data_IF_973392925367
#
_entry.id   IF_973392925367
#
_cell.length_a   1.000
_cell.length_b   1.000
_cell.length_c   1.000
_cell.angle_alpha   90.00
_cell.angle_beta   90.00
_cell.angle_gamma   90.00
#
_symmetry.space_group_name_H-M   'P 1'
#
loop_
_entity.id
_entity.type
_entity.pdbx_description
1 polymer ?
#
# COMPACT_ATOMS: atom_id res chain seq x y z
N UNK A 1 30.87 1.25 23.34
CA UNK A 1 30.31 0.40 21.93
C UNK A 1 31.66 0.28 21.15
N UNK A 2 32.69 1.14 20.91
CA UNK A 2 33.68 0.77 19.99
C UNK A 2 34.20 -0.92 20.11
N UNK A 3 34.78 -1.35 21.31
CA UNK A 3 35.47 -2.38 21.87
C UNK A 3 33.51 -3.99 21.44
N UNK A 4 32.84 -3.17 21.32
CA UNK A 4 31.47 -4.55 20.91
C UNK A 4 31.61 -4.86 19.26
N UNK A 5 31.61 -3.73 18.94
CA UNK A 5 32.00 -4.07 17.09
C UNK A 5 33.38 -4.01 16.14
N UNK A 6 33.86 -4.36 16.21
CA UNK A 6 35.00 -5.07 15.19
C UNK A 6 35.34 -3.89 14.50
N UNK A 7 34.33 -4.34 13.11
CA UNK A 7 34.06 -3.21 12.30
C UNK A 7 33.23 -1.74 12.44
N UNK A 8 33.47 -0.66 11.87
CA UNK A 8 32.40 0.48 12.28
C UNK A 8 30.74 -0.08 12.22
N UNK A 9 30.49 -0.22 13.56
CA UNK A 9 28.86 -0.51 13.10
C UNK A 9 27.89 0.51 12.21
N UNK A 10 27.20 0.02 11.14
CA UNK A 10 26.31 0.52 10.45
C UNK A 10 25.09 1.25 11.28
N UNK A 11 25.59 2.51 12.61
CA UNK A 11 24.59 3.16 13.34
C UNK A 11 24.34 4.07 11.92
N UNK A 12 22.40 4.03 12.37
CA UNK A 12 21.89 4.99 11.40
C UNK A 12 21.10 4.40 10.56
N UNK A 13 19.57 5.36 10.64
CA UNK A 13 18.98 4.83 9.62
C UNK A 13 18.88 6.29 8.49
N UNK A 14 19.93 6.64 8.40
CA UNK A 14 19.87 7.64 7.18
C UNK A 14 18.84 9.19 6.92
N UNK A 15 18.65 9.38 5.23
CA UNK A 15 17.61 10.80 5.59
C UNK A 15 16.11 9.86 5.92
N UNK A 16 15.33 10.50 6.18
CA UNK A 16 13.70 10.57 6.26
C UNK A 16 13.13 11.08 4.39
N UNK A 17 13.00 10.69 4.06
CA UNK A 17 12.58 11.79 2.27
C UNK A 17 10.57 11.98 2.39
N UNK A 18 10.13 12.16 3.59
CA UNK A 18 8.96 12.67 4.26
C UNK A 18 8.60 13.19 5.67
N UNK A 19 10.25 13.52 6.39
CA UNK A 19 10.30 14.92 7.20
C UNK A 19 10.61 16.10 6.35
N UNK A 20 9.88 16.74 6.96
CA UNK A 20 10.50 17.86 6.42
C UNK A 20 11.84 19.02 7.48
N UNK A 21 11.77 18.07 8.23
CA UNK A 21 12.38 19.25 9.27
C UNK A 21 14.00 18.34 9.37
N UNK A 22 15.09 19.25 9.66
CA UNK A 22 16.14 18.55 9.98
C UNK A 22 16.58 17.29 10.49
N UNK A 23 17.61 16.46 10.07
CA UNK A 23 17.78 15.40 10.49
C UNK A 23 17.83 14.98 12.09
N UNK A 24 17.08 13.86 12.83
CA UNK A 24 17.12 14.53 14.09
C UNK A 24 18.11 13.22 14.48
N UNK A 25 18.79 13.41 15.65
CA UNK A 25 19.79 12.99 16.26
C UNK A 25 19.36 11.23 16.29
N UNK A 26 19.89 10.00 16.28
CA UNK A 26 20.33 8.66 16.93
C UNK A 26 20.87 8.69 17.70
N UNK A 27 20.07 8.10 18.82
CA UNK A 27 21.01 7.69 20.17
C UNK A 27 20.83 6.16 19.74
N UNK A 28 22.02 5.29 20.94
CA UNK A 28 22.21 4.51 20.73
C UNK A 28 23.07 3.57 22.47
N UNK A 29 22.71 2.64 22.44
CA UNK A 29 22.97 2.09 23.72
C UNK A 29 23.60 0.37 23.46
N UNK A 30 24.91 0.22 23.84
CA UNK A 30 25.32 -1.43 23.52
C UNK A 30 25.60 -1.96 24.99
N UNK A 31 25.50 -3.20 24.96
CA UNK A 31 26.14 -3.96 25.80
C UNK A 31 26.14 -5.37 25.36
N UNK A 32 26.87 -6.16 26.33
CA UNK A 32 27.13 -7.94 26.30
C UNK A 32 26.05 -8.63 27.20
N UNK A 33 25.32 -7.73 28.10
CA UNK A 33 24.33 -7.66 29.20
C UNK A 33 23.12 -7.29 29.07
N UNK A 34 22.16 -8.36 29.33
CA UNK A 34 20.82 -7.88 28.71
C UNK A 34 20.31 -7.15 29.94
N UNK A 35 20.76 -7.38 31.28
CA UNK A 35 20.32 -6.69 32.32
C UNK A 35 20.73 -4.98 32.32
N UNK A 36 22.61 -5.28 31.56
CA UNK A 36 22.98 -3.61 31.13
C UNK A 36 22.76 -3.01 30.53
N UNK A 37 22.13 -3.87 28.78
CA UNK A 37 21.12 -3.15 28.52
C UNK A 37 19.90 -2.54 28.85
N UNK A 38 19.44 -2.81 29.62
CA UNK A 38 18.22 -2.74 30.39
C UNK A 38 18.11 -1.00 30.87
N UNK A 39 19.18 -1.22 31.64
CA UNK A 39 19.67 0.13 32.81
C UNK A 39 20.06 0.86 31.68
N UNK A 40 20.66 0.73 30.78
CA UNK A 40 21.15 1.92 29.82
C UNK A 40 19.93 2.20 29.10
N UNK A 41 19.12 1.68 28.85
CA UNK A 41 17.71 2.09 28.09
C UNK A 41 16.94 3.08 29.26
N UNK A 42 17.14 2.78 30.53
CA UNK A 42 15.98 3.36 31.61
C UNK A 42 17.06 5.24 31.04
N UNK A 43 18.27 4.62 31.84
CA UNK A 43 19.08 6.17 31.73
C UNK A 43 19.07 7.07 30.90
N UNK A 44 18.72 6.63 29.29
CA UNK A 44 19.07 7.43 27.86
C UNK A 44 17.80 7.45 27.21
N UNK A 45 16.65 6.29 27.26
CA UNK A 45 15.72 6.95 26.09
C UNK A 45 14.41 7.65 26.82
N UNK A 46 13.98 8.62 26.06
CA UNK A 46 13.16 9.44 26.38
C UNK A 46 11.28 8.68 26.06
N UNK A 47 10.72 9.00 27.09
CA UNK A 47 9.17 8.87 26.82
C UNK A 47 8.39 9.16 25.84
N UNK A 48 8.86 10.15 24.42
CA UNK A 48 8.45 10.27 23.06
C UNK A 48 8.07 9.30 22.15
N UNK A 49 7.29 9.80 21.33
CA UNK A 49 7.18 9.16 20.37
C UNK A 49 8.34 8.90 19.02
N UNK A 50 8.38 7.54 18.35
CA UNK A 50 9.75 7.84 17.78
C UNK A 50 10.01 5.88 16.97
N UNK A 51 10.94 6.03 16.50
CA UNK A 51 11.53 4.50 15.89
C UNK A 51 12.88 4.06 16.91
N UNK A 52 12.72 2.76 17.15
CA UNK A 52 13.78 1.67 17.32
C UNK A 52 14.20 0.91 16.80
N UNK A 53 15.64 0.30 16.62
CA UNK A 53 16.64 -0.40 15.87
C UNK A 53 17.06 -1.51 16.92
N UNK A 54 16.99 -2.77 16.73
CA UNK A 54 17.71 -3.91 17.38
C UNK A 54 19.04 -4.05 16.76
N UNK A 55 19.77 -4.45 17.14
CA UNK A 55 21.48 -4.73 16.40
C UNK A 55 21.95 -5.71 17.12
N UNK A 56 22.55 -6.78 16.18
CA UNK A 56 22.75 -8.14 17.03
C UNK A 56 24.45 -8.00 16.92
N UNK A 57 25.43 -8.63 17.54
CA UNK A 57 26.64 -9.10 18.04
C UNK A 57 27.53 -8.51 16.37
N UNK A 58 27.15 -8.62 15.08
CA UNK A 58 27.71 -8.00 14.18
C UNK A 58 27.99 -6.91 13.51
N UNK A 59 26.87 -5.85 14.86
CA UNK A 59 26.33 -4.61 14.07
C UNK A 59 25.14 -4.46 13.01
N UNK A 60 24.75 -5.71 12.51
CA UNK A 60 23.44 -6.07 12.09
C UNK A 60 21.97 -5.50 12.49
N UNK A 61 21.54 -4.69 11.85
CA UNK A 61 20.03 -4.32 11.89
C UNK A 61 19.02 -5.24 12.30
N UNK A 62 18.75 -6.06 12.78
CA UNK A 62 17.80 -7.36 12.76
C UNK A 62 16.14 -7.47 13.44
N UNK A 63 16.40 -5.86 13.25
CA UNK A 63 14.30 -5.57 13.84
C UNK A 63 14.20 -3.63 13.82
N UNK A 64 12.84 -3.42 13.00
CA UNK A 64 12.28 -2.04 13.42
C UNK A 64 11.58 -1.90 13.95
N UNK A 65 10.88 -1.36 15.18
CA UNK A 65 9.64 -1.02 15.26
C UNK A 65 9.47 0.46 15.69
N UNK A 66 8.24 0.59 15.64
CA UNK A 66 7.59 2.26 16.19
C UNK A 66 7.03 2.38 17.53
N UNK A 67 7.22 3.29 18.05
CA UNK A 67 6.54 3.65 19.66
C UNK A 67 5.89 4.82 19.94
N UNK A 68 4.44 5.24 20.32
CA UNK A 68 4.22 6.25 20.79
C UNK A 68 5.39 7.06 21.94
N UNK A 69 5.67 6.04 22.70
CA UNK A 69 6.83 6.14 23.92
C UNK A 69 7.75 5.02 23.98
N UNK A 70 9.06 5.53 23.00
CA UNK A 70 10.30 4.36 23.07
C UNK A 70 10.66 4.02 24.57
N UNK A 71 10.73 4.54 25.36
CA UNK A 71 10.80 4.00 26.89
C UNK A 71 10.47 2.81 26.91
N UNK A 72 9.08 3.16 27.10
CA UNK A 72 8.04 1.90 27.51
C UNK A 72 8.00 1.10 27.08
N UNK A 73 7.84 1.14 25.48
CA UNK A 73 8.05 -0.11 24.11
C UNK A 73 9.44 -0.69 24.29
N UNK A 74 10.24 -0.15 24.54
CA UNK A 74 11.97 -0.67 24.87
C UNK A 74 11.93 -1.57 26.43
N UNK A 75 11.78 -0.84 27.12
CA UNK A 75 11.44 -1.72 28.37
C UNK A 75 10.76 -2.75 28.56
N UNK A 76 9.60 -2.71 27.22
CA UNK A 76 8.72 -4.08 27.92
C UNK A 76 9.29 -5.30 26.83
N UNK A 77 10.25 -5.32 25.81
CA UNK A 77 11.33 -6.48 25.77
C UNK A 77 11.95 -6.90 26.69
N UNK A 78 12.27 -6.42 27.91
CA UNK A 78 12.67 -7.34 28.77
C UNK A 78 11.94 -7.66 30.09
N UNK A 79 10.38 -7.67 29.75
CA UNK A 79 9.86 -8.58 30.41
C UNK A 79 9.90 -9.57 30.48
N UNK A 80 9.63 -10.46 31.64
CA UNK A 80 10.12 -11.77 31.83
C UNK A 80 8.67 -12.46 31.06
N UNK A 81 7.58 -11.94 31.03
CA UNK A 81 6.44 -12.31 30.07
C UNK A 81 6.88 -12.81 28.43
N UNK A 82 7.50 -12.17 27.84
CA UNK A 82 8.35 -12.12 26.80
C UNK A 82 9.34 -12.61 26.58
N UNK A 83 10.06 -13.62 27.47
CA UNK A 83 10.91 -14.54 27.26
C UNK A 83 10.54 -15.60 25.82
N UNK A 84 9.48 -16.49 26.58
CA UNK A 84 9.19 -17.60 25.06
C UNK A 84 8.52 -16.93 23.83
N UNK A 85 8.30 -15.68 23.85
CA UNK A 85 7.67 -15.03 22.54
C UNK A 85 8.71 -14.32 21.36
N UNK A 86 8.22 -14.12 20.27
CA UNK A 86 9.13 -13.37 19.63
C UNK A 86 9.54 -12.20 19.74
N UNK A 87 9.37 -11.28 21.21
CA UNK A 87 10.46 -10.43 21.58
C UNK A 87 11.20 -10.98 22.63
N UNK A 88 11.19 -11.63 23.07
CA UNK A 88 12.10 -11.99 24.01
C UNK A 88 13.33 -13.18 22.94
N UNK A 89 12.92 -13.36 22.27
CA UNK A 89 14.07 -13.96 21.25
C UNK A 89 14.86 -12.62 20.71
N UNK A 90 13.81 -11.62 20.30
CA UNK A 90 14.05 -9.97 19.31
C UNK A 90 15.56 -9.61 20.87
N UNK A 91 15.45 -9.57 21.89
CA UNK A 91 16.46 -8.77 23.14
C UNK A 91 17.58 -10.28 23.00
N UNK A 92 17.26 -11.04 23.11
CA UNK A 92 18.85 -11.92 23.38
C UNK A 92 19.50 -12.20 22.62
N UNK A 93 19.22 -11.81 20.91
CA UNK A 93 20.27 -11.61 19.97
C UNK A 93 20.77 -10.16 19.63
N UNK A 94 19.69 -9.00 20.27
CA UNK A 94 20.17 -7.70 20.42
C UNK A 94 21.47 -7.58 20.96
N UNK A 95 22.50 -6.68 20.28
CA UNK A 95 23.97 -6.15 21.64
C UNK A 95 23.67 -4.39 21.96
N UNK A 96 23.24 -3.76 20.49
CA UNK A 96 22.61 -2.81 20.67
C UNK A 96 21.06 -2.47 20.42
N UNK A 97 21.08 -1.25 20.69
CA UNK A 97 19.66 -0.23 20.46
C UNK A 97 19.81 0.67 19.97
N UNK A 98 19.55 1.20 19.25
CA UNK A 98 18.85 2.64 18.34
C UNK A 98 17.81 3.13 18.53
N UNK A 99 17.60 4.23 18.61
CA UNK A 99 16.54 5.08 18.11
C UNK A 99 16.35 6.35 17.85
N UNK A 100 15.30 7.16 17.32
CA UNK A 100 15.21 8.44 16.68
C UNK A 100 13.72 8.41 17.14
N UNK A 101 13.85 9.82 17.31
CA UNK A 101 12.75 10.59 17.78
C UNK A 101 12.32 10.64 17.22
N UNK A 102 11.16 11.06 16.85
CA UNK A 102 9.83 11.99 15.80
C UNK A 102 8.63 12.66 16.67
N UNK A 103 7.99 13.41 15.81
CA UNK A 103 7.37 14.79 16.59
C UNK A 103 6.12 14.24 16.77
N UNK A 104 5.73 12.86 15.89
CA UNK A 104 4.22 12.39 16.09
C UNK A 104 4.40 10.43 16.41
N UNK A 105 3.78 10.21 16.98
CA UNK A 105 2.91 8.81 16.56
C UNK A 105 2.75 8.78 15.05
N UNK A 106 2.19 9.12 14.18
CA UNK A 106 2.24 9.23 12.63
C UNK A 106 3.44 9.15 12.06
N UNK A 107 4.44 10.24 12.30
CA UNK A 107 5.86 10.40 11.80
C UNK A 107 6.49 9.34 12.30
N UNK A 108 6.26 8.45 13.67
CA UNK A 108 7.04 7.58 13.81
C UNK A 108 6.79 5.82 13.30
N UNK A 109 5.11 5.90 12.66
CA UNK A 109 4.59 4.90 12.00
C UNK A 109 5.32 4.94 10.11
N UNK A 110 4.86 6.08 9.47
CA UNK A 110 5.93 6.67 8.17
C UNK A 110 7.31 6.01 8.57
N UNK A 111 8.32 6.40 9.39
CA UNK A 111 9.43 6.39 9.36
C UNK A 111 9.58 4.81 9.58
N UNK A 112 8.97 4.12 10.61
CA UNK A 112 9.33 2.75 10.63
C UNK A 112 8.73 1.50 9.43
N UNK A 113 7.88 2.09 8.78
CA UNK A 113 7.67 1.43 7.60
C UNK A 113 8.78 1.85 6.10
N UNK A 114 9.06 2.88 6.25
CA UNK A 114 10.37 3.54 5.67
C UNK A 114 11.53 2.33 5.51
N UNK A 115 12.06 2.29 6.87
CA UNK A 115 13.24 1.86 7.94
C UNK A 115 13.07 0.02 7.56
N UNK A 116 11.77 -0.60 7.45
CA UNK A 116 11.47 -2.05 7.69
C UNK A 116 11.67 -1.73 5.74
N UNK A 117 11.58 -0.92 4.69
CA UNK A 117 11.38 -1.44 3.42
C UNK A 117 13.15 -1.42 3.20
N UNK A 118 13.71 -0.21 3.48
CA UNK A 118 14.83 0.03 3.29
C UNK A 118 15.99 -1.32 3.68
N UNK A 119 16.08 -1.32 4.77
CA UNK A 119 16.91 -2.33 5.77
C UNK A 119 16.23 -3.63 5.63
N UNK A 120 15.14 -4.20 5.45
CA UNK A 120 14.81 -5.53 5.44
C UNK A 120 14.60 -6.84 6.32
N UNK A 121 14.68 -6.01 7.82
CA UNK A 121 15.31 -7.02 8.62
C UNK A 121 15.00 -7.93 9.00
N UNK A 122 15.90 -9.64 9.18
CA UNK A 122 15.20 -10.37 9.11
C UNK A 122 14.20 -11.15 10.02
N UNK A 123 13.85 -9.94 11.49
CA UNK A 123 12.58 -10.36 12.21
C UNK A 123 11.77 -9.66 12.46
N UNK A 124 11.58 -8.71 10.85
CA UNK A 124 10.30 -7.87 10.49
C UNK A 124 9.92 -8.53 9.52
N UNK A 125 8.57 -8.93 9.75
CA UNK A 125 7.69 -9.88 8.86
C UNK A 125 6.42 -8.86 8.39
N UNK A 126 6.09 -8.38 8.43
CA UNK A 126 5.11 -7.03 7.94
C UNK A 126 5.88 -5.55 7.54
N UNK A 127 5.30 -5.62 6.71
CA UNK A 127 6.53 -4.42 5.92
C UNK A 127 7.61 -4.72 4.52
N UNK A 128 8.05 -5.65 5.09
CA UNK A 128 9.22 -6.02 4.55
C UNK A 128 8.56 -6.50 2.93
N UNK A 129 9.41 -5.89 1.85
CA UNK A 129 9.09 -5.84 0.29
C UNK A 129 9.02 -7.33 0.32
N UNK A 130 10.62 -8.27 -0.15
CA UNK A 130 10.83 -9.53 -0.50
C UNK A 130 9.54 -10.48 0.33
N UNK A 131 9.00 -10.43 1.73
CA UNK A 131 8.10 -11.35 2.17
C UNK A 131 6.51 -11.04 1.60
N UNK A 132 6.46 -9.34 1.34
CA UNK A 132 5.01 -8.93 1.04
C UNK A 132 5.27 -7.96 -0.06
N UNK A 133 5.37 -8.99 -1.35
CA UNK A 133 5.87 -8.06 -2.56
C UNK A 133 3.99 -7.26 -3.42
N UNK A 134 4.35 -6.32 -3.42
CA UNK A 134 2.34 -5.62 -3.91
C UNK A 134 2.53 -6.31 -5.41
N UNK A 135 1.50 -6.29 -5.33
CA UNK A 135 1.05 -7.18 -6.87
C UNK A 135 0.01 -5.72 -6.98
N UNK A 136 -0.61 -5.43 -8.38
CA UNK A 136 -1.49 -4.99 -9.07
C UNK A 136 -2.42 -5.38 -10.07
N UNK A 137 -3.74 -5.05 -9.95
CA UNK A 137 -4.64 -6.10 -10.73
C UNK A 137 -4.70 -4.70 -12.17
N UNK A 138 -4.37 -5.41 -12.97
CA UNK A 138 -3.87 -4.50 -14.51
C UNK A 138 -4.50 -4.67 -15.35
N UNK A 139 -5.40 -3.97 -16.01
CA UNK A 139 -6.60 -4.44 -16.87
C UNK A 139 -5.93 -3.50 -18.25
N UNK A 140 -5.48 -4.61 -19.29
CA UNK A 140 -4.34 -3.80 -20.77
C UNK A 140 -3.85 -5.04 -21.50
N UNK A 141 -2.94 -4.15 -22.55
CA UNK A 141 -2.46 -4.70 -23.80
C UNK A 141 -2.94 -5.45 -24.90
N UNK A 142 -2.86 -4.34 -26.03
CA UNK A 142 -3.12 -4.59 -27.28
C UNK A 142 -1.98 -6.01 -28.18
N UNK A 143 -2.90 -5.89 -29.11
CA UNK A 143 -4.56 -5.59 -29.59
C UNK A 143 -5.62 -6.26 -28.86
N UNK A 144 -5.71 -6.68 -28.18
CA UNK A 144 -7.19 -7.55 -27.13
C UNK A 144 -6.90 -7.64 -25.89
N UNK A 145 -7.28 -6.42 -25.02
CA UNK A 145 -6.70 -6.27 -23.88
C UNK A 145 -7.01 -7.13 -22.90
N UNK A 146 -6.87 -7.90 -21.53
CA UNK A 146 -6.98 -8.44 -20.90
C UNK A 146 -6.65 -7.89 -19.06
N UNK A 147 -7.43 -8.67 -18.11
CA UNK A 147 -6.49 -9.34 -17.02
C UNK A 147 -5.38 -9.38 -16.90
N UNK A 148 -4.19 -8.64 -16.03
CA UNK A 148 -2.88 -9.64 -15.93
C UNK A 148 -2.64 -8.68 -14.22
N UNK A 149 -1.66 -9.59 -13.88
CA UNK A 149 -0.62 -9.33 -12.38
C UNK A 149 -0.13 -8.87 -12.52
N UNK A 150 0.67 -7.29 -12.32
CA UNK A 150 1.86 -7.76 -12.74
C UNK A 150 2.50 -6.56 -11.29
N UNK A 151 3.83 -6.21 -11.64
CA UNK A 151 4.40 -4.86 -11.09
C UNK A 151 3.64 -3.69 -11.20
N UNK A 152 3.67 -2.67 -10.69
CA UNK A 152 3.23 -1.87 -11.23
C UNK A 152 4.11 -1.43 -12.68
N UNK A 153 3.38 -0.44 -13.67
CA UNK A 153 4.16 -0.12 -14.66
C UNK A 153 4.42 1.31 -14.10
N UNK A 154 5.74 1.64 -14.72
CA UNK A 154 6.65 2.66 -14.83
C UNK A 154 5.66 3.91 -14.94
N UNK A 155 5.02 4.19 -15.45
CA UNK A 155 3.65 5.49 -16.12
C UNK A 155 2.48 4.46 -16.65
N UNK A 156 1.80 5.23 -16.75
CA UNK A 156 0.48 4.95 -17.40
C UNK A 156 0.56 5.26 -18.99
N UNK A 157 1.99 6.27 -19.35
CA UNK A 157 2.07 6.57 -20.66
C UNK A 157 2.52 5.60 -21.37
N UNK A 158 2.80 4.52 -20.69
CA UNK A 158 3.23 3.07 -22.04
C UNK A 158 1.85 2.52 -22.34
N UNK A 159 0.79 3.43 -23.25
CA UNK A 159 -0.61 3.32 -23.75
C UNK A 159 -1.02 2.21 -23.99
N UNK A 160 -0.58 1.52 -23.20
CA UNK A 160 -0.88 -0.32 -23.32
C UNK A 160 -2.58 -0.77 -21.89
N UNK A 161 -2.07 0.20 -20.87
CA UNK A 161 -2.50 -0.24 -19.65
C UNK A 161 -4.34 0.85 -19.54
N UNK A 162 -5.18 0.23 -19.62
CA UNK A 162 -6.48 0.85 -18.85
C UNK A 162 -6.83 1.30 -17.69
N UNK A 163 -6.56 0.21 -16.71
CA UNK A 163 -6.77 0.44 -15.58
C UNK A 163 -5.38 -0.22 -14.31
N UNK A 164 -5.06 0.33 -13.14
CA UNK A 164 -3.85 -0.32 -12.45
C UNK A 164 -4.43 -0.38 -11.11
N UNK A 165 -4.90 -1.34 -10.71
CA UNK A 165 -5.29 -1.29 -9.59
C UNK A 165 -4.52 -1.71 -7.99
N UNK A 166 -4.53 -1.05 -7.17
CA UNK A 166 -3.58 -2.21 -6.02
C UNK A 166 -3.04 -0.73 -5.39
N UNK A 167 -1.80 -0.89 -4.12
CA UNK A 167 -1.02 -2.14 -4.42
C UNK A 167 -1.99 -3.48 -3.44
N UNK A 168 -2.32 -4.50 -3.59
CA UNK A 168 -2.68 -5.62 -2.93
C UNK A 168 -1.53 -6.69 -2.84
N UNK A 169 -1.62 -7.40 -2.18
CA UNK A 169 -0.83 -8.63 -1.21
C UNK A 169 -1.21 -10.24 -1.72
N UNK A 170 -0.47 -10.76 -2.06
CA UNK A 170 -0.96 -12.27 -1.96
C UNK A 170 -0.63 -12.83 -3.51
N UNK A 171 0.30 -12.49 -4.19
CA UNK A 171 0.55 -12.81 -5.61
C UNK A 171 -0.30 -14.24 -6.21
N UNK A 172 -0.10 -15.51 -5.28
CA UNK A 172 -1.00 -16.29 -5.89
C UNK A 172 -2.86 -16.19 -5.70
N UNK A 173 -3.28 -15.80 -4.91
CA UNK A 173 -4.67 -15.21 -4.92
C UNK A 173 -4.91 -14.38 -5.80
N UNK A 174 -4.10 -13.24 -5.75
CA UNK A 174 -4.19 -12.38 -7.26
C UNK A 174 -3.98 -13.06 -8.58
N UNK A 175 -3.53 -13.64 -8.82
CA UNK A 175 -3.32 -14.74 -9.77
C UNK A 175 -4.59 -15.85 -10.18
N UNK A 176 -5.31 -16.67 -8.73
CA UNK A 176 -6.39 -16.86 -9.22
C UNK A 176 -7.50 -15.72 -9.60
N UNK A 177 -7.97 -14.93 -8.95
CA UNK A 177 -8.67 -13.49 -9.33
C UNK A 177 -8.72 -13.37 -11.02
N UNK A 178 -7.16 -12.96 -11.37
CA UNK A 178 -7.20 -12.45 -12.81
C UNK A 178 -7.68 -14.01 -13.70
N UNK A 179 -7.43 -14.89 -13.28
CA UNK A 179 -7.82 -15.91 -13.95
C UNK A 179 -9.14 -16.19 -14.29
N UNK A 180 -10.10 -15.86 -13.06
CA UNK A 180 -11.61 -15.70 -12.94
C UNK A 180 -11.99 -14.74 -13.40
N UNK A 181 -11.36 -13.36 -13.70
CA UNK A 181 -12.24 -12.47 -14.05
C UNK A 181 -11.58 -12.61 -16.04
N UNK A 182 -11.02 -12.63 -16.39
CA UNK A 182 -10.46 -13.40 -17.84
C UNK A 182 -11.36 -14.04 -18.10
N UNK A 183 -11.91 -15.01 -17.60
CA UNK A 183 -12.99 -16.13 -17.96
C UNK A 183 -14.46 -15.50 -18.06
N UNK A 184 -14.98 -14.78 -16.46
CA UNK A 184 -16.26 -14.15 -16.58
C UNK A 184 -16.50 -13.07 -17.63
N UNK A 185 -15.06 -12.39 -17.72
CA UNK A 185 -15.50 -11.35 -19.21
C UNK A 185 -15.07 -11.80 -20.40
N UNK A 186 -14.99 -13.08 -20.47
CA UNK A 186 -14.19 -13.71 -21.78
C UNK A 186 -13.16 -12.90 -22.46
N UNK A 187 -11.88 -12.48 -21.84
CA UNK A 187 -10.96 -11.84 -22.26
C UNK A 187 -9.92 -12.55 -22.76
N UNK A 188 -9.15 -12.53 -23.53
CA UNK A 188 -7.79 -13.54 -23.65
C UNK A 188 -6.85 -13.62 -22.48
N UNK A 189 -6.30 -14.65 -22.51
CA UNK A 189 -5.18 -14.77 -21.46
C UNK A 189 -3.78 -15.48 -22.11
N UNK A 190 -4.15 -15.85 -23.75
CA UNK A 190 -3.15 -16.63 -24.41
C UNK A 190 -1.84 -15.75 -24.33
N UNK A 191 -0.38 -16.25 -24.04
CA UNK A 191 0.76 -15.63 -24.28
C UNK A 191 0.77 -15.03 -25.46
N UNK A 192 2.12 -14.16 -24.81
CA UNK A 192 2.56 -13.10 -25.96
C UNK A 192 2.58 -13.34 -27.31
N UNK A 193 3.11 -14.47 -27.72
CA UNK A 193 3.67 -14.88 -29.57
C UNK A 193 2.20 -15.51 -29.93
N UNK A 194 1.31 -15.71 -28.87
CA UNK A 194 -0.05 -15.48 -30.11
C UNK A 194 -0.44 -14.51 -31.08
N UNK A 195 -0.39 -14.43 -32.16
CA UNK A 195 -1.08 -13.46 -32.63
C UNK A 195 -2.51 -13.57 -32.72
N UNK A 196 -3.29 -12.32 -32.69
CA UNK A 196 -4.67 -12.09 -32.51
C UNK A 196 -5.11 -10.95 -33.60
N UNK A 197 -6.77 -11.37 -34.06
CA UNK A 197 -7.04 -10.61 -35.75
C UNK A 197 -8.26 -10.52 -35.09
N UNK A 198 -8.90 -9.57 -35.35
CA UNK A 198 -10.37 -9.81 -35.36
C UNK A 198 -10.93 -9.92 -36.61
N UNK A 199 -12.39 -10.71 -36.76
CA UNK A 199 -13.06 -11.33 -37.97
C UNK A 199 -13.26 -9.88 -38.68
N UNK A 200 -13.23 -8.53 -38.20
CA UNK A 200 -13.32 -7.28 -38.80
C UNK A 200 -11.99 -6.41 -39.58
N UNK A 201 -11.14 -7.30 -39.25
CA UNK A 201 -9.82 -6.54 -39.55
C UNK A 201 -9.40 -6.87 -40.96
N UNK A 202 -9.33 -5.34 -41.57
CA UNK A 202 -9.18 -5.48 -43.15
C UNK A 202 -7.83 -6.45 -43.50
N UNK A 203 -7.94 -7.24 -44.81
CA UNK A 203 -6.74 -8.30 -44.88
C UNK A 203 -5.94 -8.12 -46.13
N UNK A 204 -5.12 -8.06 -46.55
CA UNK A 204 -4.37 -8.50 -48.23
C UNK A 204 -4.79 -9.70 -48.63
N UNK A 205 -4.46 -10.52 -47.62
CA UNK A 205 -5.18 -12.02 -48.38
C UNK A 205 -5.58 -12.55 -47.67
N UNK A 206 -6.56 -13.65 -47.56
CA UNK A 206 -7.51 -14.65 -46.85
C UNK A 206 -6.37 -15.63 -46.80
N UNK A 207 -6.21 -15.49 -44.84
CA UNK A 207 -5.74 -16.12 -44.33
C UNK A 207 -6.64 -17.60 -43.69
N UNK A 208 -6.11 -18.75 -44.25
CA UNK A 208 -6.56 -19.69 -43.62
C UNK A 208 -7.12 -19.70 -41.77
N UNK A 209 -8.43 -19.97 -41.45
CA UNK A 209 -8.98 -19.64 -39.89
C UNK A 209 -7.94 -20.80 -39.39
N UNK A 210 -7.84 -20.79 -38.57
CA UNK A 210 -6.96 -22.00 -37.76
C UNK A 210 -8.00 -22.98 -36.83
N UNK A 211 -7.75 -23.48 -36.82
CA UNK A 211 -8.60 -24.84 -35.92
C UNK A 211 -8.78 -24.40 -34.50
N UNK A 212 -10.34 -24.33 -33.84
CA UNK A 212 -11.07 -24.25 -32.68
C UNK A 212 -9.95 -23.70 -31.89
N UNK A 213 -9.92 -22.51 -31.44
CA UNK A 213 -9.50 -22.27 -29.82
C UNK A 213 -10.42 -22.71 -28.67
N UNK A 214 -9.70 -23.71 -27.98
CA UNK A 214 -10.37 -24.94 -26.91
C UNK A 214 -11.17 -23.43 -25.79
N UNK A 215 -10.27 -22.50 -25.38
CA UNK A 215 -11.09 -21.55 -24.60
C UNK A 215 -12.75 -20.69 -25.31
N UNK A 216 -12.36 -20.69 -26.77
CA UNK A 216 -13.69 -20.25 -27.57
C UNK A 216 -14.92 -20.96 -27.52
N UNK A 217 -14.30 -22.23 -27.77
CA UNK A 217 -14.96 -23.70 -27.34
C UNK A 217 -16.21 -23.70 -26.27
N UNK A 218 -15.02 -23.52 -24.96
CA UNK A 218 -15.31 -23.68 -23.76
C UNK A 218 -16.33 -22.70 -23.21
N UNK A 219 -16.30 -21.13 -24.36
CA UNK A 219 -17.38 -20.10 -23.78
C UNK A 219 -16.21 -19.17 -22.82
N UNK A 220 -14.76 -19.13 -22.99
CA UNK A 220 -13.99 -18.60 -21.41
C UNK A 220 -13.17 -17.84 -22.46
N UNK A 221 -13.52 -17.30 -23.55
CA UNK A 221 -12.77 -16.38 -24.42
C UNK A 221 -13.74 -16.07 -25.48
N UNK A 222 -13.86 -15.25 -26.22
CA UNK A 222 -14.28 -14.42 -27.22
C UNK A 222 -13.64 -14.98 -28.40
N UNK A 223 -11.99 -15.50 -28.49
CA UNK A 223 -11.41 -16.12 -29.57
C UNK A 223 -11.11 -15.04 -30.52
N UNK A 224 -10.31 -14.15 -30.01
CA UNK A 224 -9.66 -13.08 -31.03
C UNK A 224 -8.52 -13.31 -31.76
N UNK A 225 -8.23 -14.91 -31.56
CA UNK A 225 -6.74 -15.58 -32.00
C UNK A 225 -7.28 -16.17 -32.95
N UNK A 226 -8.44 -16.61 -33.24
CA UNK A 226 -9.40 -17.34 -33.70
C UNK A 226 -9.83 -16.59 -35.23
N UNK A 227 -9.82 -15.22 -34.79
CA UNK A 227 -10.61 -14.09 -35.90
C UNK A 227 -12.65 -14.50 -35.77
N UNK A 228 -12.74 -14.86 -34.43
CA UNK A 228 -14.49 -15.50 -34.23
C UNK A 228 -15.00 -14.42 -33.10
N UNK A 229 -14.14 -13.00 -33.37
CA UNK A 229 -15.09 -11.98 -32.82
C UNK A 229 -14.84 -10.59 -33.71
N UNK A 230 -15.33 -10.03 -33.49
CA UNK A 230 -15.05 -8.05 -34.38
C UNK A 230 -14.21 -7.65 -33.07
N UNK A 231 -13.99 -6.79 -33.68
CA UNK A 231 -13.46 -5.64 -32.54
C UNK A 231 -14.52 -4.96 -31.38
N UNK A 232 -15.22 -4.49 -31.95
CA UNK A 232 -16.73 -3.74 -30.56
C UNK A 232 -17.02 -5.14 -30.30
N UNK A 233 -17.02 -6.28 -30.46
CA UNK A 233 -18.21 -6.59 -29.49
C UNK A 233 -16.70 -7.22 -28.55
N UNK A 234 -15.27 -7.81 -28.69
CA UNK A 234 -14.45 -7.34 -27.86
C UNK A 234 -14.48 -6.66 -27.09
N UNK A 235 -14.47 -5.21 -27.20
CA UNK A 235 -14.34 -4.00 -26.15
C UNK A 235 -15.30 -3.84 -25.88
N UNK A 236 -16.60 -4.43 -26.05
CA UNK A 236 -17.57 -4.69 -25.34
C UNK A 236 -17.29 -5.07 -23.76
N UNK A 237 -16.74 -6.40 -23.82
CA UNK A 237 -16.44 -7.09 -22.58
C UNK A 237 -14.86 -6.24 -22.00
N UNK A 238 -14.52 -5.62 -22.44
CA UNK A 238 -13.36 -5.32 -21.90
C UNK A 238 -13.91 -3.93 -21.58
N UNK A 239 -15.54 -2.83 -21.55
CA UNK A 239 -15.62 -2.14 -21.13
C UNK A 239 -16.58 -2.74 -19.58
N UNK A 240 -17.32 -3.68 -20.24
CA UNK A 240 -17.78 -4.25 -18.80
C UNK A 240 -16.61 -4.72 -17.52
N UNK A 241 -15.72 -5.07 -18.17
CA UNK A 241 -14.39 -5.36 -17.33
C UNK A 241 -13.82 -3.89 -16.53
N UNK A 242 -14.11 -3.07 -17.51
CA UNK A 242 -13.88 -1.82 -16.69
C UNK A 242 -14.33 -1.37 -15.72
N UNK A 243 -15.96 -1.23 -16.18
CA UNK A 243 -16.73 -0.76 -15.15
C UNK A 243 -17.34 -1.87 -13.84
N UNK A 244 -16.75 -2.86 -14.11
CA UNK A 244 -16.41 -3.71 -12.89
C UNK A 244 -15.33 -3.20 -11.94
N UNK A 245 -14.22 -2.62 -11.78
CA UNK A 245 -13.11 -2.40 -11.61
C UNK A 245 -13.96 -1.49 -10.71
N UNK A 246 -14.47 -0.08 -11.15
CA UNK A 246 -15.16 1.37 -10.76
C UNK A 246 -16.18 0.29 -9.62
N UNK A 247 -17.17 -0.41 -9.57
CA UNK A 247 -17.57 -0.92 -8.72
C UNK A 247 -18.97 -0.44 -9.22
N UNK A 248 -19.54 0.24 -10.51
CA UNK A 248 -20.34 0.22 -11.23
C UNK A 248 -21.37 -1.08 -11.99
N UNK A 249 -20.97 -2.10 -12.10
CA UNK A 249 -21.45 -3.42 -12.65
C UNK A 249 -21.12 -3.96 -11.56
N UNK A 250 -22.12 -4.66 -10.95
CA UNK A 250 -21.60 -6.59 -10.02
C UNK A 250 -22.55 -7.48 -10.77
N UNK A 251 -23.35 -7.47 -12.20
CA UNK A 251 -24.14 -8.57 -12.97
C UNK A 251 -23.76 -9.86 -13.16
N UNK A 252 -22.16 -9.07 -13.62
CA UNK A 252 -20.82 -10.72 -13.86
C UNK A 252 -21.34 -11.98 -11.88
N UNK A 253 -21.20 -11.19 -10.99
CA UNK A 253 -21.36 -11.55 -9.94
C UNK A 253 -22.20 -12.24 -9.72
N UNK A 254 -23.42 -12.01 -9.59
CA UNK A 254 -24.84 -11.82 -9.54
C UNK A 254 -25.29 -13.15 -10.17
N UNK A 255 -24.84 -13.13 -12.08
CA UNK A 255 -24.78 -14.58 -12.41
C UNK A 255 -24.55 -15.49 -12.61
N UNK A 256 -22.99 -15.42 -11.96
CA UNK A 256 -22.56 -16.42 -11.73
C UNK A 256 -22.74 -17.42 -10.41
N UNK A 257 -23.51 -16.13 -9.61
CA UNK A 257 -24.34 -16.88 -8.38
C UNK A 257 -25.43 -17.74 -8.41
N UNK A 258 -26.35 -17.20 -9.35
CA UNK A 258 -27.30 -17.55 -10.20
C UNK A 258 -27.18 -18.72 -10.33
N UNK A 259 -26.19 -19.09 -11.71
CA UNK A 259 -25.80 -20.14 -12.05
C UNK A 259 -25.24 -21.52 -11.04
N UNK A 260 -24.84 -21.11 -9.91
CA UNK A 260 -24.29 -21.95 -8.83
C UNK A 260 -25.59 -22.52 -8.10
N UNK A 261 -26.49 -21.65 -7.92
CA UNK A 261 -27.78 -21.91 -7.33
C UNK A 261 -28.56 -22.53 -7.98
N UNK A 262 -28.51 -22.65 -9.21
CA UNK A 262 -29.35 -23.64 -10.39
C UNK A 262 -28.61 -24.85 -10.47
N UNK A 263 -27.33 -25.17 -11.11
CA UNK A 263 -26.48 -26.26 -10.51
C UNK A 263 -26.98 -26.70 -9.61
N UNK A 264 -26.70 -26.43 -8.42
CA UNK A 264 -26.96 -27.18 -7.09
C UNK A 264 -28.30 -27.98 -7.11
N UNK A 265 -29.71 -27.15 -7.52
CA UNK A 265 -31.46 -27.07 -7.36
C UNK A 265 -31.28 -28.47 -8.35
N UNK A 266 -30.43 -28.31 -9.57
CA UNK A 266 -30.53 -29.39 -10.80
C UNK A 266 -29.00 -30.31 -10.00
N UNK A 267 -28.87 -30.77 -8.68
CA UNK A 267 -27.66 -31.78 -8.55
C UNK A 267 -26.66 -32.01 -9.39
N UNK A 268 -26.14 -30.53 -10.04
CA UNK A 268 -25.17 -30.40 -11.25
C UNK A 268 -23.76 -30.46 -9.45
N UNK A 269 -23.54 -31.13 -9.29
CA UNK A 269 -22.65 -30.53 -7.98
C UNK A 269 -21.32 -30.08 -8.53
N UNK A 270 -20.75 -30.56 -9.66
CA UNK A 270 -19.49 -30.18 -10.57
C UNK A 270 -19.29 -28.93 -10.74
N UNK A 271 -20.41 -28.35 -11.38
CA UNK A 271 -20.96 -27.28 -11.89
C UNK A 271 -21.18 -25.69 -10.94
N UNK A 272 -21.54 -26.57 -10.20
CA UNK A 272 -22.28 -25.79 -8.77
C UNK A 272 -20.52 -25.38 -7.40
N UNK A 273 -19.90 -26.46 -7.69
CA UNK A 273 -18.41 -26.48 -7.13
C UNK A 273 -17.72 -25.23 -7.98
N UNK A 274 -17.67 -25.67 -8.98
CA UNK A 274 -16.96 -24.38 -10.38
C UNK A 274 -17.48 -23.18 -10.12
N UNK A 275 -18.26 -23.16 -9.98
CA UNK A 275 -19.48 -21.85 -9.87
C UNK A 275 -18.69 -21.00 -8.29
N UNK A 276 -18.93 -22.19 -7.49
CA UNK A 276 -18.34 -21.18 -6.27
C UNK A 276 -17.29 -20.78 -5.70
N UNK A 277 -16.25 -21.62 -6.42
CA UNK A 277 -14.72 -20.96 -6.41
C UNK A 277 -14.71 -20.06 -7.46
N UNK A 278 -15.06 -19.78 -8.60
CA UNK A 278 -15.69 -18.30 -8.81
C UNK A 278 -15.95 -17.34 -8.05
N UNK A 279 -17.30 -17.50 -7.82
CA UNK A 279 -17.79 -16.48 -7.10
C UNK A 279 -16.98 -15.86 -5.97
N UNK A 280 -16.45 -17.27 -5.06
CA UNK A 280 -15.36 -17.01 -4.23
C UNK A 280 -14.18 -15.96 -4.81
N UNK A 281 -13.67 -15.67 -5.85
CA UNK A 281 -12.36 -15.27 -6.16
C UNK A 281 -13.02 -13.63 -6.40
N UNK A 282 -14.08 -13.48 -7.50
CA UNK A 282 -14.91 -12.26 -7.62
C UNK A 282 -15.32 -11.64 -6.48
N UNK A 283 -15.66 -12.31 -5.11
CA UNK A 283 -16.17 -11.63 -4.45
C UNK A 283 -14.92 -10.95 -3.17
N UNK A 284 -13.51 -11.55 -3.65
CA UNK A 284 -12.48 -11.39 -2.98
C UNK A 284 -11.82 -10.20 -3.74
N UNK A 285 -12.17 -10.15 -5.00
CA UNK A 285 -11.54 -9.09 -5.77
C UNK A 285 -12.49 -7.69 -5.21
N UNK A 286 -13.89 -7.88 -5.54
CA UNK A 286 -14.82 -6.72 -5.29
C UNK A 286 -14.08 -6.21 -4.16
N UNK A 287 -14.47 -7.07 -2.85
CA UNK A 287 -14.25 -6.51 -1.56
C UNK A 287 -12.66 -5.73 -1.54
N UNK A 288 -11.89 -6.28 -2.11
CA UNK A 288 -10.33 -5.63 -2.40
C UNK A 288 -10.53 -4.35 -3.21
N UNK A 289 -11.13 -4.19 -4.15
CA UNK A 289 -11.34 -2.75 -5.01
C UNK A 289 -11.92 -1.37 -4.66
N UNK A 290 -13.16 -2.52 -3.39
CA UNK A 290 -14.20 -1.47 -3.02
C UNK A 290 -13.36 -1.06 -2.11
N UNK A 291 -12.52 -1.27 -1.16
CA UNK A 291 -11.93 -1.12 -0.24
C UNK A 291 -10.97 0.49 -0.47
N UNK A 292 -9.97 -0.20 -1.81
CA UNK A 292 -9.29 0.80 -2.23
C UNK A 292 -9.93 1.99 -3.20
N UNK A 293 -10.80 2.07 -3.31
CA UNK A 293 -11.82 3.06 -4.09
C UNK A 293 -12.31 3.69 -2.72
N UNK A 294 -12.82 3.05 -1.62
CA UNK A 294 -12.95 4.15 -0.18
C UNK A 294 -12.14 5.00 0.04
N UNK A 295 -10.80 4.15 -0.12
CA UNK A 295 -9.60 4.98 0.38
C UNK A 295 -9.17 5.74 -0.61
N UNK A 296 -9.32 5.93 -2.03
CA UNK A 296 -8.95 6.72 -2.64
C UNK A 296 -9.91 7.91 -2.65
N UNK A 297 -11.68 7.81 -2.53
CA UNK A 297 -12.51 8.53 -2.86
C UNK A 297 -12.60 9.60 -0.89
N UNK A 298 -11.83 8.68 0.00
CA UNK A 298 -12.54 9.46 1.41
C UNK A 298 -10.63 10.08 1.67
N UNK A 299 -9.76 9.88 1.39
CA UNK A 299 -8.29 10.15 1.89
C UNK A 299 -7.76 11.13 0.55
N UNK A 300 -8.81 12.32 0.95
CA UNK A 300 -7.37 13.40 0.02
C UNK A 300 -7.76 14.50 0.84
N UNK A 301 -6.78 14.99 1.63
CA UNK A 301 -6.23 16.31 2.40
C UNK A 301 -5.28 16.70 2.85
N UNK A 302 -5.07 17.57 3.56
CA UNK A 302 -4.15 17.84 4.24
C UNK A 302 -4.41 17.16 5.80
N UNK A 303 -3.42 16.78 6.17
CA UNK A 303 -3.28 15.81 7.68
C UNK A 303 -2.37 17.07 8.38
N UNK A 304 -2.48 17.63 9.26
CA UNK A 304 -1.95 18.58 10.44
C UNK A 304 -1.46 17.90 11.45
N UNK A 305 -0.56 17.35 11.63
CA UNK A 305 0.02 16.54 13.19
C UNK A 305 0.65 17.47 13.77
N UNK A 306 0.41 18.14 15.10
CA UNK A 306 1.64 18.50 15.81
C UNK A 306 2.91 17.57 15.98
N UNK A 307 3.63 18.61 16.33
CA UNK A 307 4.92 17.91 16.60
C UNK A 307 5.22 18.30 18.53
N UNK A 308 5.05 16.98 19.83
CA UNK A 308 5.58 17.19 20.41
C UNK A 308 6.43 18.37 21.25
N UNK A 309 7.30 18.32 20.19
CA UNK A 309 8.83 18.98 20.23
C UNK A 309 8.93 20.68 19.30
N UNK A 310 7.24 20.88 19.37
CA UNK A 310 6.90 22.08 18.05
C UNK A 310 7.38 21.92 16.68
N UNK A 311 7.69 20.61 16.13
CA UNK A 311 8.27 20.21 14.92
C UNK A 311 6.71 19.60 14.49
N UNK A 312 5.54 20.54 14.07
CA UNK A 312 4.73 20.51 13.80
C UNK A 312 4.85 19.76 11.96
N UNK A 313 3.98 18.77 11.29
CA UNK A 313 4.57 18.44 9.97
C UNK A 313 2.81 18.26 9.39
N UNK A 314 2.82 19.27 8.23
CA UNK A 314 1.51 18.83 7.53
C UNK A 314 1.74 17.45 6.63
N UNK A 315 1.09 17.01 5.78
CA UNK A 315 1.10 15.84 5.05
C UNK A 315 -0.19 15.90 3.84
N UNK A 316 0.60 16.23 3.01
CA UNK A 316 -0.33 16.26 1.58
C UNK A 316 -1.13 14.16 1.17
N UNK A 317 -2.60 14.09 1.52
CA UNK A 317 -2.78 13.10 1.67
C UNK A 317 -3.69 12.75 0.49
N UNK A 318 -3.00 12.23 -0.68
CA UNK A 318 -3.66 12.54 -2.12
C UNK A 318 -4.40 11.00 -2.21
N UNK A 319 -5.59 10.25 -2.44
CA UNK A 319 -6.50 9.16 -2.65
C UNK A 319 -5.82 8.14 -2.05
N UNK A 320 -5.19 8.69 -0.26
CA UNK A 320 -4.94 7.85 0.18
C UNK A 320 -3.32 7.27 0.48
N UNK A 321 -2.80 8.31 -0.12
CA UNK A 321 -1.41 7.99 -0.07
C UNK A 321 -0.94 9.29 0.56
N UNK A 322 0.58 9.30 1.30
CA UNK A 322 1.06 9.92 1.38
C UNK A 322 1.92 10.88 -0.33
N UNK A 323 1.52 11.82 -0.34
CA UNK A 323 2.02 12.58 -1.45
C UNK A 323 3.13 13.52 -1.05
N UNK A 324 3.07 14.41 -0.41
CA UNK A 324 3.96 15.22 0.53
C UNK A 324 3.66 15.46 1.68
N UNK A 325 4.93 16.12 1.73
CA UNK A 325 5.21 17.08 3.66
C UNK A 325 5.58 18.03 3.32
N UNK A 326 5.22 19.17 4.41
CA UNK A 326 5.80 20.62 4.90
C UNK A 326 6.14 20.58 6.42
N UNK A 327 6.92 20.98 6.83
CA UNK A 327 7.12 21.43 7.85
C UNK A 327 5.75 22.45 8.32
N UNK A 328 4.91 22.21 9.57
CA UNK A 328 3.47 23.26 10.07
C UNK A 328 4.04 24.81 10.09
N UNK A 329 3.14 25.31 9.68
CA UNK A 329 4.08 26.98 9.47
C UNK A 329 3.91 27.55 10.96
N UNK A 330 4.47 27.90 11.73
CA UNK A 330 4.62 28.47 12.95
C UNK A 330 4.15 30.18 13.20
N UNK A 331 4.39 30.81 11.89
CA UNK A 331 4.36 32.67 11.48
C UNK A 331 3.62 32.73 10.26
N UNK A 332 3.33 34.31 10.01
CA UNK A 332 2.80 34.47 8.63
C UNK A 332 3.50 34.39 7.86
N UNK A 333 4.82 34.43 8.13
CA UNK A 333 6.35 34.43 6.92
C UNK A 333 6.42 32.93 6.65
N UNK A 334 6.67 32.05 7.33
CA UNK A 334 6.35 30.57 7.26
C UNK A 334 6.06 30.31 6.55
N UNK A 335 4.29 30.89 6.56
CA UNK A 335 3.05 30.77 5.80
C UNK A 335 3.30 31.07 4.38
N UNK A 336 3.63 32.24 4.20
CA UNK A 336 3.83 33.23 2.60
C UNK A 336 4.75 32.30 2.36
N UNK A 337 6.25 31.72 2.53
CA UNK A 337 6.69 31.07 1.99
C UNK A 337 6.54 29.37 1.49
N UNK A 338 5.07 28.86 1.49
CA UNK A 338 4.56 28.07 2.03
C UNK A 338 3.73 27.94 0.73
N UNK A 339 2.90 29.42 0.29
CA UNK A 339 1.64 29.82 -0.56
C UNK A 339 2.32 28.77 -1.65
N UNK A 340 2.93 29.24 -2.42
CA UNK A 340 3.21 28.29 -3.74
C UNK A 340 2.52 26.96 -3.88
N UNK A 341 3.55 26.37 -2.85
CA UNK A 341 3.79 24.83 -2.22
C UNK A 341 2.06 24.09 -2.39
N UNK A 342 1.12 25.41 -1.14
CA UNK A 342 -0.15 24.90 -0.88
C UNK A 342 -1.36 25.50 -1.95
N UNK A 343 -0.68 25.97 -2.98
CA UNK A 343 -1.32 26.03 -4.53
C UNK A 343 -1.34 25.13 -5.42
N UNK A 344 -0.07 24.39 -5.32
CA UNK A 344 0.44 23.24 -5.70
C UNK A 344 -0.54 21.86 -5.21
N UNK A 345 -0.46 21.76 -3.94
CA UNK A 345 -1.15 21.05 -3.17
C UNK A 345 -2.62 20.97 -3.53
N UNK A 346 -3.33 22.12 -3.84
CA UNK A 346 -4.52 22.23 -3.51
C UNK A 346 -5.23 22.16 -5.16
N UNK A 347 -4.17 22.34 -6.35
CA UNK A 347 -4.42 21.64 -7.92
C UNK A 347 -4.07 20.25 -8.07
N UNK A 348 -2.90 19.86 -6.91
CA UNK A 348 -3.00 17.98 -7.32
C UNK A 348 -4.49 17.55 -6.49
N UNK A 349 -4.69 17.78 -5.09
CA UNK A 349 -5.93 17.68 -4.37
C UNK A 349 -7.25 17.49 -5.92
N UNK A 350 -7.61 18.32 -6.47
CA UNK A 350 -8.58 18.67 -7.65
C UNK A 350 -8.42 17.74 -8.56
N UNK A 351 -7.28 16.90 -8.46
CA UNK A 351 -7.05 15.92 -9.66
C UNK A 351 -7.67 14.92 -9.15
N UNK A 352 -8.34 14.26 -10.10
CA UNK A 352 -8.62 12.76 -9.63
C UNK A 352 -7.67 12.50 -9.88
N UNK A 353 -7.15 11.24 -9.37
CA UNK A 353 -5.84 10.17 -9.45
C UNK A 353 -6.99 9.06 -10.36
N UNK A 354 -6.42 9.35 -11.92
CA UNK A 354 -6.96 8.42 -12.35
C UNK A 354 -6.57 7.08 -12.27
N UNK A 355 -6.92 5.73 -12.85
CA UNK A 355 -6.70 4.54 -12.11
C UNK A 355 -5.28 4.20 -11.98
N UNK A 356 -4.65 4.29 -10.89
CA UNK A 356 -2.86 4.44 -10.86
C UNK A 356 -2.59 4.74 -9.71
N UNK A 357 -1.45 4.57 -9.00
CA UNK A 357 -1.00 5.48 -7.48
C UNK A 357 0.27 6.21 -7.70
N UNK A 358 0.44 7.09 -6.73
CA UNK A 358 1.29 8.26 -6.34
C UNK A 358 2.78 7.75 -6.51
N UNK A 359 3.75 8.93 -5.36
CA UNK A 359 4.87 8.35 -5.69
C UNK A 359 5.51 7.50 -4.15
N UNK A 360 4.18 7.09 -3.49
CA UNK A 360 4.57 6.17 -2.24
C UNK A 360 3.49 5.11 -2.42
N UNK A 361 3.01 4.61 -3.24
CA UNK A 361 1.84 3.90 -3.06
C UNK A 361 1.75 2.57 -1.67
N UNK A 362 2.97 2.58 -1.33
CA UNK A 362 2.98 1.69 0.01
C UNK A 362 2.53 1.99 1.18
N UNK A 363 2.10 3.32 1.30
CA UNK A 363 1.43 4.29 2.27
C UNK A 363 0.00 4.17 2.19
N UNK A 364 -0.51 3.62 1.22
CA UNK A 364 -2.37 3.17 1.13
C UNK A 364 -2.51 2.30 2.08
N UNK A 365 -2.28 1.23 2.34
CA UNK A 365 -2.56 0.55 3.94
C UNK A 365 -2.08 1.27 4.97
N UNK A 366 -1.15 2.31 5.20
CA UNK A 366 -0.70 2.63 6.85
C UNK A 366 -1.74 3.77 6.96
N UNK A 367 -2.02 5.02 5.83
CA UNK A 367 -3.08 5.54 5.66
C UNK A 367 -4.22 5.48 6.34
N UNK A 368 -4.38 4.48 5.78
CA UNK A 368 -6.03 3.33 5.56
C UNK A 368 -6.53 2.90 7.01
N UNK A 369 -5.03 2.22 7.60
CA UNK A 369 -5.13 2.12 8.99
C UNK A 369 -5.29 2.61 9.96
N UNK A 370 -4.05 3.57 9.52
CA UNK A 370 -4.39 5.26 10.74
C UNK A 370 -5.51 5.16 10.95
N UNK A 371 -6.47 6.50 9.63
CA UNK A 371 -7.59 6.81 10.02
C UNK A 371 -8.50 5.81 9.90
N UNK A 372 -8.71 4.75 10.09
CA UNK A 372 -9.57 3.76 10.74
C UNK A 372 -9.77 3.55 12.13
N UNK A 373 -8.49 3.30 12.56
CA UNK A 373 -7.80 3.30 14.43
C UNK A 373 -7.91 5.18 15.11
N UNK A 374 -7.61 5.74 14.21
CA UNK A 374 -7.66 7.11 15.23
C UNK A 374 -8.72 8.35 14.33
N UNK A 375 -10.56 8.07 14.27
CA UNK A 375 -11.10 8.50 13.85
C UNK A 375 -11.22 10.30 14.05
N UNK A 376 -10.79 10.55 15.25
CA UNK A 376 -10.85 12.12 15.87
C UNK A 376 -9.47 12.70 15.17
N UNK A 377 -8.55 11.97 14.66
CA UNK A 377 -7.36 12.97 13.90
C UNK A 377 -8.12 13.39 12.39
N UNK A 378 -8.79 12.21 11.84
CA UNK A 378 -9.37 12.39 10.58
C UNK A 378 -10.57 13.91 10.67
N UNK A 379 -11.31 13.77 11.51
CA UNK A 379 -12.56 14.95 11.99
C UNK A 379 -12.23 16.13 12.50
N UNK A 380 -10.56 16.33 13.21
CA UNK A 380 -10.15 17.16 14.10
C UNK A 380 -9.33 18.28 13.44
N UNK A 381 -7.98 17.20 12.61
CA UNK A 381 -6.68 17.31 12.12
C UNK A 381 -6.45 17.78 10.83
N UNK A 382 -7.72 17.09 10.06
CA UNK A 382 -7.95 17.24 8.69
C UNK A 382 -8.07 18.48 7.83
N UNK A 383 -8.46 19.34 7.08
CA UNK A 383 -8.75 20.35 5.98
C UNK A 383 -8.40 20.07 4.88
N UNK A 384 -9.88 20.53 3.61
CA UNK A 384 -9.31 20.41 2.23
C UNK A 384 -8.00 21.59 1.90
N UNK A 385 -7.06 21.23 0.85
CA UNK A 385 -5.92 22.14 0.81
C UNK A 385 -6.49 23.56 0.27
N UNK A 386 -7.10 23.64 -0.16
CA UNK A 386 -7.71 24.78 -0.50
C UNK A 386 -8.20 25.92 0.31
N UNK A 387 -8.22 25.34 1.98
CA UNK A 387 -8.66 25.78 2.77
C UNK A 387 -7.84 25.67 4.33
N UNK A 388 -6.62 25.79 3.51
CA UNK A 388 -4.81 25.58 4.14
C UNK A 388 -4.77 27.24 4.45
N UNK A 389 -5.23 27.18 5.98
CA UNK A 389 -4.75 28.55 6.56
C UNK A 389 -4.03 28.39 7.73
N UNK A 390 -3.26 29.93 8.24
CA UNK A 390 -2.65 29.58 9.50
C UNK A 390 -3.74 29.03 10.57
N UNK A 391 -2.70 28.10 11.12
CA UNK A 391 -3.29 27.58 12.04
C UNK A 391 -3.71 28.98 13.35
N UNK A 392 -4.72 29.05 13.63
CA UNK A 392 -5.14 30.35 14.61
C UNK A 392 -4.90 29.38 15.82
N UNK A 393 -4.27 30.52 16.60
CA UNK A 393 -4.23 29.60 18.24
C UNK A 393 -5.50 28.98 19.06
N UNK A 394 -5.52 28.25 19.22
CA UNK A 394 -6.42 27.43 19.76
C UNK A 394 -6.58 28.13 21.47
N UNK A 395 -7.64 28.53 21.47
CA UNK A 395 -8.15 29.26 22.90
C UNK A 395 -8.25 28.25 23.78
N UNK A 396 -7.93 26.90 23.99
CA UNK A 396 -7.85 25.92 25.12
C UNK A 396 -7.05 25.79 25.73
N UNK A 397 -6.13 26.84 26.23
CA UNK A 397 -5.73 26.62 27.45
C UNK A 397 -5.28 28.15 28.65
N UNK A 398 -6.61 28.60 28.43
CA UNK A 398 -6.89 30.00 29.54
C UNK A 398 -8.13 29.45 30.15
N UNK A 399 -8.08 28.04 31.13
CA UNK A 399 -8.99 28.15 31.82
C UNK A 399 -8.06 26.46 32.73
N UNK A 400 -7.15 26.65 33.69
CA UNK A 400 -6.21 26.44 34.70
C UNK A 400 -5.52 26.96 35.44
N UNK A 401 -5.64 28.25 36.72
CA UNK A 401 -5.00 28.67 37.20
C UNK A 401 -5.78 28.51 38.33
#
# INVERSE_FOLDING_TARGET
>A
MDALFGEQPIFGFGPDPLSPHPTRPIDAVGDVSTIELKRRVIQSCPRVPGVYGMLDRKGQLIYVGKSKSLRSRLLSYFAASNSKEKGGRIIEAARAIQWETQPSEFAALVREQQLIRRFTPRWNVQGVPKRQRPVYLCLGKNPAMFFTSAKPPESKRDGDMVAVEGPFFGAGRMKTAVDTLNKVFQLRDCGSKQVFRFADQLQLFDLEYRPGCLRLEVGSCLGPCAAACSRLAYDERVHAAESFLDGFNHEPLDAIELQMKTASANQQYELAARSLLMVKSLKYIDRKLKMLNQARRRYTFIYAVPGHDGCGTWYLIHCGEIADAVAAPRNASEYAQLSEKLKHWAAVSTSRLDRGHGAFPHTLSLVASWFRKNRDELDFRTFPAHKAQLPVPSKATAARS
#
